data_IF_011916162282
#
_entry.id   IF_011916162282
#
_cell.length_a   1.000
_cell.length_b   1.000
_cell.length_c   1.000
_cell.angle_alpha   90.00
_cell.angle_beta   90.00
_cell.angle_gamma   90.00
#
_symmetry.space_group_name_H-M   'P 1'
#
loop_
_entity.id
_entity.type
_entity.pdbx_description
1 polymer ?
#
# COMPACT_ATOMS: atom_id res chain seq x y z
N UNK A 1 -4.75 9.22 -12.96
CA UNK A 1 -4.77 8.45 -11.87
C UNK A 1 -4.02 6.85 -12.78
N UNK A 2 -3.07 6.02 -12.79
CA UNK A 2 -3.11 5.22 -13.10
C UNK A 2 -3.29 3.95 -12.70
N UNK A 3 -3.99 2.79 -13.69
CA UNK A 3 -4.91 2.19 -13.46
C UNK A 3 -3.95 0.67 -12.52
N UNK A 4 -2.41 0.34 -12.50
CA UNK A 4 -1.87 0.16 -11.82
C UNK A 4 -1.71 0.81 -10.03
N UNK A 5 -2.17 1.99 -9.86
CA UNK A 5 -2.11 2.44 -8.94
C UNK A 5 -3.14 2.27 -8.11
N UNK A 6 -4.16 2.68 -8.76
CA UNK A 6 -5.75 2.40 -8.34
C UNK A 6 -5.90 0.52 -7.90
N UNK A 7 -5.05 -0.21 -8.67
CA UNK A 7 -4.88 -1.53 -8.30
C UNK A 7 -4.21 -2.03 -7.22
N UNK A 8 -2.95 -1.72 -7.05
CA UNK A 8 -2.14 -1.65 -5.71
C UNK A 8 -2.78 -0.75 -4.69
N UNK A 9 -3.37 0.29 -4.39
CA UNK A 9 -4.22 0.77 -3.23
C UNK A 9 -5.60 0.23 -3.03
N UNK A 10 -6.17 -0.70 -3.77
CA UNK A 10 -7.23 -1.47 -3.94
C UNK A 10 -7.12 -2.67 -2.93
N UNK A 11 -5.61 -3.46 -3.58
CA UNK A 11 -4.86 -4.55 -2.80
C UNK A 11 -4.37 -4.22 -1.48
N UNK A 12 -3.75 -3.05 -0.82
CA UNK A 12 -3.46 -2.59 0.24
C UNK A 12 -4.30 -2.47 1.07
N UNK A 13 -5.82 -1.95 0.37
CA UNK A 13 -6.78 -1.47 1.20
C UNK A 13 -7.75 -2.58 1.70
N UNK A 14 -7.75 -4.04 0.78
CA UNK A 14 -8.41 -5.21 0.76
C UNK A 14 -7.46 -5.64 2.33
N UNK A 15 -6.37 -5.53 2.01
CA UNK A 15 -5.68 -6.55 3.18
C UNK A 15 -5.44 -5.77 4.15
N UNK A 16 -5.31 -4.57 4.64
CA UNK A 16 -5.80 -3.91 5.77
C UNK A 16 -7.14 -4.57 6.31
N UNK A 17 -8.07 -4.42 5.45
CA UNK A 17 -9.03 -4.41 6.23
C UNK A 17 -9.11 -6.27 6.89
N UNK A 18 -9.03 -6.92 5.74
CA UNK A 18 -8.82 -8.67 6.18
C UNK A 18 -8.08 -8.27 7.49
N UNK A 19 -7.01 -8.06 8.06
CA UNK A 19 -6.39 -8.10 8.52
C UNK A 19 -6.80 -7.48 9.83
N UNK A 20 -6.82 -6.27 9.94
CA UNK A 20 -7.75 -5.66 11.01
C UNK A 20 -9.41 -6.48 11.65
N UNK A 21 -9.91 -7.04 10.44
CA UNK A 21 -10.98 -7.60 10.97
C UNK A 21 -10.66 -9.15 11.90
N UNK A 22 -9.36 -9.93 11.18
CA UNK A 22 -8.74 -10.51 11.70
C UNK A 22 -8.39 -10.73 13.02
N UNK A 23 -7.95 -9.80 13.44
CA UNK A 23 -7.27 -9.19 14.72
C UNK A 23 -8.69 -9.22 15.26
N UNK A 24 -10.21 -8.94 15.41
CA UNK A 24 -11.06 -8.66 16.51
C UNK A 24 -11.39 -10.16 16.69
N UNK A 25 -11.58 -11.05 15.65
CA UNK A 25 -11.87 -12.77 15.28
C UNK A 25 -10.99 -13.43 16.29
N UNK A 26 -9.74 -12.82 17.03
CA UNK A 26 -9.16 -13.52 17.95
C UNK A 26 -9.48 -13.37 19.37
N UNK A 27 -10.86 -12.70 19.48
CA UNK A 27 -11.39 -12.45 21.27
C UNK A 27 -11.70 -13.35 22.14
N UNK A 28 -11.39 -14.69 21.75
CA UNK A 28 -11.93 -16.01 22.66
C UNK A 28 -13.46 -15.97 22.16
N UNK A 29 -14.23 -15.52 21.67
CA UNK A 29 -15.31 -16.05 21.82
C UNK A 29 -16.16 -16.60 20.39
N UNK A 30 -17.30 -17.56 20.05
CA UNK A 30 -17.67 -17.85 19.14
C UNK A 30 -17.59 -17.01 17.69
N UNK A 31 -17.80 -17.39 16.92
CA UNK A 31 -17.28 -16.47 15.73
C UNK A 31 -19.05 -15.33 15.46
N UNK A 32 -20.00 -16.38 16.06
CA UNK A 32 -21.70 -15.49 16.05
C UNK A 32 -21.64 -15.04 17.15
N UNK A 33 -21.09 -14.54 18.28
CA UNK A 33 -20.80 -14.28 19.62
C UNK A 33 -20.36 -13.17 19.33
N UNK A 34 -19.33 -12.34 18.66
CA UNK A 34 -18.53 -11.45 18.13
C UNK A 34 -19.84 -10.53 17.84
N UNK A 35 -19.43 -8.72 18.64
CA UNK A 35 -19.86 -7.84 18.18
C UNK A 35 -19.59 -7.36 16.80
N UNK A 36 -20.12 -7.83 15.77
CA UNK A 36 -20.15 -7.51 14.42
C UNK A 36 -19.95 -5.40 14.15
N UNK A 37 -20.68 -5.11 15.06
CA UNK A 37 -20.68 -3.60 14.50
C UNK A 37 -19.29 -2.95 14.83
N UNK A 38 -18.93 -2.97 16.10
CA UNK A 38 -17.20 -2.78 16.37
C UNK A 38 -16.02 -3.77 15.58
N UNK A 39 -16.55 -4.64 15.21
CA UNK A 39 -15.18 -5.34 14.58
C UNK A 39 -15.22 -4.80 13.17
N UNK A 40 -16.30 -4.84 12.30
CA UNK A 40 -16.50 -3.42 11.11
C UNK A 40 -16.30 -2.56 11.35
N UNK A 41 -16.93 -1.91 12.41
CA UNK A 41 -16.65 0.02 12.90
C UNK A 41 -14.77 -0.19 12.65
N UNK A 42 -13.99 -1.11 13.38
CA UNK A 42 -12.38 -1.37 13.39
C UNK A 42 -11.94 -1.64 12.38
N UNK A 43 -11.88 -2.38 11.82
CA UNK A 43 -11.72 -2.93 10.30
C UNK A 43 -11.58 -1.62 9.18
N UNK A 44 -13.11 -1.16 9.10
CA UNK A 44 -13.00 0.21 8.20
C UNK A 44 -12.52 1.46 8.71
N UNK A 45 -12.16 1.64 9.78
CA UNK A 45 -11.05 2.89 10.16
C UNK A 45 -10.14 2.69 9.96
N UNK A 46 -9.16 1.32 10.07
CA UNK A 46 -8.16 1.30 9.69
C UNK A 46 -7.98 0.96 8.33
N UNK A 47 -8.91 0.47 7.47
CA UNK A 47 -8.54 0.44 5.70
C UNK A 47 -8.91 1.87 5.40
N UNK A 48 -9.89 3.31 5.73
CA UNK A 48 -9.20 4.43 5.63
C UNK A 48 -8.32 4.84 5.71
N UNK A 49 -7.69 4.97 7.33
CA UNK A 49 -6.10 5.19 7.21
C UNK A 49 -5.10 4.84 6.24
N UNK A 50 -5.62 3.31 5.73
CA UNK A 50 -4.39 2.72 4.68
C UNK A 50 -4.57 3.66 3.61
N UNK A 51 -5.97 3.59 2.92
CA UNK A 51 -6.37 4.66 1.84
C UNK A 51 -6.06 5.78 1.84
N UNK A 52 -6.34 6.97 2.71
CA UNK A 52 -5.53 8.10 3.19
C UNK A 52 -4.28 8.11 3.23
N UNK A 53 -3.09 7.51 3.75
CA UNK A 53 -1.81 7.18 3.59
C UNK A 53 -1.41 6.61 2.35
N UNK A 54 -2.02 6.11 1.28
CA UNK A 54 -1.71 5.78 -0.03
C UNK A 54 -1.93 7.12 -0.87
N UNK A 55 -2.93 7.47 -0.89
CA UNK A 55 -3.09 9.22 -1.32
C UNK A 55 -2.28 9.44 -0.98
N UNK A 56 -1.90 10.44 0.64
CA UNK A 56 -0.65 11.25 0.60
C UNK A 56 0.41 10.66 0.10
N UNK A 57 1.14 8.87 -0.16
CA UNK A 57 1.76 9.05 -1.10
C UNK A 57 2.20 9.42 -1.89
N UNK A 58 1.06 9.48 -2.94
CA UNK A 58 0.79 10.01 -4.24
C UNK A 58 1.04 11.20 -4.35
N UNK A 59 0.65 12.27 -3.58
CA UNK A 59 0.68 13.61 -3.21
C UNK A 59 2.01 13.94 -2.66
N UNK A 60 2.71 13.45 -2.30
CA UNK A 60 4.25 14.07 -1.94
C UNK A 60 5.49 13.91 -2.84
N UNK A 61 5.06 12.94 -4.06
CA UNK A 61 5.73 12.69 -4.82
C UNK A 61 6.12 13.74 -5.86
N UNK A 62 7.35 14.34 -5.66
CA UNK A 62 7.62 15.85 -6.81
C UNK A 62 8.35 14.62 -7.39
N UNK A 63 8.30 15.10 -8.90
CA UNK A 63 9.27 14.33 -9.71
C UNK A 63 10.43 14.69 -9.76
N UNK A 64 11.68 13.67 -9.33
CA UNK A 64 12.66 13.17 -9.12
C UNK A 64 13.23 12.75 -7.58
N UNK A 65 12.37 12.47 -6.70
CA UNK A 65 13.30 11.81 -6.04
C UNK A 65 12.15 11.09 -5.07
N UNK A 66 12.77 9.60 -4.85
CA UNK A 66 11.36 8.25 -4.64
C UNK A 66 10.58 8.43 -3.65
N UNK A 67 9.43 7.76 -4.37
CA UNK A 67 8.61 6.68 -3.57
C UNK A 67 8.78 5.51 -3.75
N UNK A 68 9.36 4.79 -4.24
CA UNK A 68 9.87 3.54 -4.55
C UNK A 68 10.07 2.87 -5.85
N UNK A 69 11.00 2.80 -6.34
CA UNK A 69 11.38 2.75 -7.64
C UNK A 69 11.05 1.67 -8.11
N UNK A 70 10.36 2.23 -9.16
CA UNK A 70 10.18 1.19 -10.58
C UNK A 70 11.64 1.58 -11.59
N UNK A 71 12.79 0.90 -10.98
CA UNK A 71 14.09 1.73 -12.18
C UNK A 71 13.92 0.49 -13.06
N UNK A 72 13.03 0.55 -14.21
CA UNK A 72 12.99 -0.36 -15.78
C UNK A 72 13.92 0.20 -16.24
N UNK A 73 15.26 -0.73 -16.35
CA UNK A 73 16.77 -0.25 -16.70
C UNK A 73 16.40 0.58 -18.57
N UNK A 74 16.07 1.60 -18.55
CA UNK A 74 16.60 2.09 -19.52
C UNK A 74 17.88 1.30 -20.52
N UNK A 75 18.10 0.73 -20.96
CA UNK A 75 18.96 0.62 -22.14
C UNK A 75 20.56 1.00 -21.61
N UNK A 76 21.40 0.93 -21.23
CA UNK A 76 22.62 0.71 -22.31
C UNK A 76 23.38 2.33 -21.55
N UNK A 77 23.94 2.22 -20.31
CA UNK A 77 24.43 3.60 -20.07
C UNK A 77 26.16 2.70 -20.14
N UNK A 78 26.37 3.52 -21.45
CA UNK A 78 27.69 3.37 -21.69
C UNK A 78 28.76 4.07 -20.66
N UNK A 79 29.00 3.30 -19.90
CA UNK A 79 30.09 4.48 -19.01
C UNK A 79 31.32 3.11 -19.25
N UNK A 80 32.52 3.49 -20.13
CA UNK A 80 33.94 3.23 -20.54
C UNK A 80 33.89 3.76 -21.81
N UNK A 81 34.55 4.90 -22.13
CA UNK A 81 34.84 5.24 -22.92
C UNK A 81 35.82 6.41 -22.58
N UNK A 82 37.45 5.76 -22.64
CA UNK A 82 38.15 7.32 -22.60
C UNK A 82 38.39 7.22 -21.52
N UNK A 83 39.99 6.25 -20.81
CA UNK A 83 41.44 7.30 -20.60
C UNK A 83 42.38 6.51 -21.53
N UNK A 84 42.57 7.39 -22.19
CA UNK A 84 43.74 7.57 -22.70
C UNK A 84 45.02 7.47 -22.20
N UNK A 85 45.91 6.42 -22.63
CA UNK A 85 47.66 5.87 -22.25
C UNK A 85 48.33 4.93 -22.58
#
# INVERSE_FOLDING_TARGET
MSTHFLRDLAERALKTFAQSLLAVLTVGVPVWDLDWHSAIGIASTATIISILTSLASVGAGQPGTASLIDTTPTSGGRHRAGYDE
#
